data_IF_656197307829
#
_entry.id   IF_656197307829
#
_cell.length_a   1.000
_cell.length_b   1.000
_cell.length_c   1.000
_cell.angle_alpha   90.00
_cell.angle_beta   90.00
_cell.angle_gamma   90.00
#
_symmetry.space_group_name_H-M   'P 1'
#
loop_
_entity.id
_entity.type
_entity.pdbx_description
1 polymer ?
#
# COMPACT_ATOMS: atom_id res chain seq x y z
N UNK A 1 -66.58 -8.06 30.20
CA UNK A 1 -67.25 -9.31 29.99
C UNK A 1 -66.08 -10.34 29.32
N UNK A 2 -65.40 -10.81 30.59
CA UNK A 2 -65.20 -12.22 30.61
C UNK A 2 -64.66 -13.33 29.17
N UNK A 3 -63.89 -13.46 29.49
CA UNK A 3 -62.66 -14.43 29.65
C UNK A 3 -62.73 -15.91 28.97
N UNK A 4 -62.05 -16.33 28.23
CA UNK A 4 -61.46 -17.79 28.75
C UNK A 4 -59.98 -17.97 28.45
N UNK A 5 -59.50 -18.96 28.97
CA UNK A 5 -58.13 -19.88 28.83
C UNK A 5 -58.03 -20.64 28.19
N UNK A 6 -57.46 -21.36 27.52
CA UNK A 6 -57.60 -22.97 27.34
C UNK A 6 -55.79 -23.21 27.25
N UNK A 7 -54.88 -24.05 28.08
CA UNK A 7 -54.09 -24.44 27.72
C UNK A 7 -53.77 -25.65 26.99
N UNK A 8 -53.01 -26.24 26.36
CA UNK A 8 -52.79 -27.38 25.95
C UNK A 8 -51.34 -28.05 25.11
N UNK A 9 -51.00 -28.86 26.05
CA UNK A 9 -49.65 -29.76 25.82
C UNK A 9 -48.62 -29.57 24.94
N UNK A 10 -47.38 -29.78 25.59
CA UNK A 10 -46.22 -29.97 24.39
C UNK A 10 -46.13 -31.54 24.28
N UNK A 11 -45.95 -31.49 22.86
CA UNK A 11 -45.52 -32.55 22.29
C UNK A 11 -43.45 -32.50 21.43
N UNK A 12 -42.90 -33.13 22.40
CA UNK A 12 -41.72 -33.60 22.27
C UNK A 12 -41.56 -34.25 20.75
N UNK A 13 -40.95 -33.70 20.05
CA UNK A 13 -40.35 -34.23 18.36
C UNK A 13 -39.05 -34.36 18.25
N UNK A 14 -37.88 -34.85 18.54
CA UNK A 14 -36.91 -35.74 18.07
C UNK A 14 -36.67 -35.43 16.53
N UNK A 15 -36.07 -34.65 16.39
CA UNK A 15 -35.31 -34.80 14.47
C UNK A 15 -33.68 -34.91 14.28
N UNK A 16 -33.71 -35.09 13.72
CA UNK A 16 -32.10 -36.39 13.17
C UNK A 16 -30.86 -34.67 12.74
N UNK A 17 -30.18 -35.14 12.98
CA UNK A 17 -29.04 -34.19 13.02
C UNK A 17 -29.10 -33.86 11.76
N UNK A 18 -29.28 -33.28 10.99
CA UNK A 18 -28.63 -32.84 9.60
C UNK A 18 -27.48 -32.15 9.61
N UNK A 19 -26.18 -32.67 9.10
CA UNK A 19 -24.94 -31.74 9.19
C UNK A 19 -25.11 -30.62 7.94
N UNK A 20 -24.85 -29.69 8.16
CA UNK A 20 -24.92 -28.34 7.18
C UNK A 20 -22.94 -28.26 7.12
N UNK A 21 -22.72 -27.98 6.10
CA UNK A 21 -21.25 -27.42 6.06
C UNK A 21 -20.83 -26.11 7.03
N UNK A 22 -19.67 -26.79 8.04
CA UNK A 22 -19.00 -25.84 8.78
C UNK A 22 -18.80 -24.66 7.43
N UNK A 23 -19.35 -23.68 8.20
CA UNK A 23 -19.02 -22.15 7.88
C UNK A 23 -17.45 -21.93 8.19
N UNK A 24 -16.62 -21.94 7.38
CA UNK A 24 -15.45 -21.48 7.69
C UNK A 24 -15.52 -20.07 8.03
N UNK A 25 -15.52 -20.13 9.59
CA UNK A 25 -15.77 -18.56 9.85
C UNK A 25 -13.99 -18.44 10.15
N UNK A 26 -13.38 -16.68 9.10
CA UNK A 26 -12.75 -16.23 9.59
C UNK A 26 -12.56 -15.71 10.67
N UNK A 27 -11.60 -16.22 10.77
CA UNK A 27 -11.22 -15.19 12.87
C UNK A 27 -11.18 -13.74 12.63
N UNK A 28 -11.68 -13.82 13.60
CA UNK A 28 -11.61 -11.97 12.98
C UNK A 28 -10.39 -11.88 13.75
N UNK A 29 -9.59 -11.05 13.48
CA UNK A 29 -8.57 -10.22 13.32
C UNK A 29 -8.63 -9.34 14.57
N UNK A 30 -8.05 -9.80 15.83
CA UNK A 30 -8.02 -9.04 17.15
C UNK A 30 -7.67 -7.68 17.17
N UNK A 31 -8.08 -6.69 17.28
CA UNK A 31 -8.05 -5.49 17.24
C UNK A 31 -7.15 -5.35 18.63
N UNK A 32 -5.78 -5.02 18.20
CA UNK A 32 -4.90 -4.44 18.97
C UNK A 32 -4.47 -2.72 19.32
N UNK A 33 -4.47 -2.53 20.45
CA UNK A 33 -4.78 -1.26 20.90
C UNK A 33 -3.12 -0.69 21.13
N UNK A 34 -2.20 -1.46 20.67
CA UNK A 34 -1.18 -0.95 21.19
C UNK A 34 0.38 -1.29 20.44
N UNK A 35 1.02 -1.32 20.64
CA UNK A 35 2.88 -1.46 20.01
C UNK A 35 2.89 -2.20 19.62
N UNK A 36 3.52 -2.52 18.22
CA UNK A 36 3.68 -4.15 17.80
C UNK A 36 5.27 -4.36 17.69
N UNK A 37 6.25 -4.18 18.44
CA UNK A 37 7.61 -4.48 18.33
C UNK A 37 7.94 -5.78 18.42
N UNK A 38 7.64 -6.98 18.47
CA UNK A 38 7.41 -8.23 18.83
C UNK A 38 8.12 -8.76 17.12
N UNK A 39 9.01 -9.33 17.56
CA UNK A 39 9.09 -10.54 16.21
C UNK A 39 7.42 -11.58 15.67
N UNK A 40 7.92 -11.72 14.12
CA UNK A 40 6.78 -12.20 13.22
C UNK A 40 7.07 -13.52 13.07
N UNK A 41 6.23 -14.33 12.48
CA UNK A 41 6.63 -15.63 12.13
C UNK A 41 7.11 -15.55 10.69
N UNK A 42 8.22 -16.30 10.69
CA UNK A 42 9.05 -16.28 9.23
C UNK A 42 8.00 -16.70 7.80
N UNK A 43 7.16 -18.00 8.14
CA UNK A 43 6.98 -18.55 7.20
C UNK A 43 5.07 -18.33 6.60
N UNK A 44 4.86 -17.36 7.43
CA UNK A 44 3.45 -17.07 7.55
C UNK A 44 3.25 -15.38 7.56
N UNK A 45 2.56 -14.44 7.14
CA UNK A 45 2.24 -13.71 7.69
C UNK A 45 1.07 -13.60 8.52
N UNK A 46 1.89 -13.07 9.76
CA UNK A 46 0.85 -12.43 11.31
C UNK A 46 0.52 -11.15 10.32
N UNK A 47 -0.90 -11.01 10.94
CA UNK A 47 -1.78 -9.61 10.14
C UNK A 47 -2.51 -8.89 11.59
N UNK A 48 -1.97 -7.38 12.09
CA UNK A 48 -2.89 -7.00 12.83
C UNK A 48 -3.71 -6.03 12.58
N UNK A 49 -4.99 -5.72 13.04
CA UNK A 49 -5.38 -4.24 12.62
C UNK A 49 -4.76 -2.50 13.90
N UNK A 50 -4.20 -2.49 13.21
CA UNK A 50 -3.50 -1.04 13.82
C UNK A 50 -3.75 0.33 13.59
N UNK A 51 -4.62 0.87 14.84
CA UNK A 51 -5.45 2.07 14.98
C UNK A 51 -3.89 3.47 15.04
N UNK A 52 -4.11 3.83 13.59
CA UNK A 52 -3.28 5.23 13.59
C UNK A 52 -3.81 6.34 13.28
N UNK A 53 -5.02 6.56 14.31
CA UNK A 53 -5.79 8.29 14.82
C UNK A 53 -6.63 8.14 13.81
N UNK A 54 -6.86 8.41 12.21
CA UNK A 54 -8.15 8.67 11.92
C UNK A 54 -8.25 7.21 11.04
N UNK A 55 -7.70 6.33 10.98
CA UNK A 55 -8.53 4.95 10.43
C UNK A 55 -7.42 3.92 11.17
N UNK A 56 -7.91 2.75 11.10
CA UNK A 56 -7.25 1.43 11.23
C UNK A 56 -6.54 1.24 9.86
N UNK A 57 -5.26 0.27 10.24
CA UNK A 57 -4.83 -0.31 8.61
C UNK A 57 -4.23 -1.40 9.20
N UNK A 58 -4.98 -2.53 8.09
CA UNK A 58 -4.53 -4.14 8.75
C UNK A 58 -3.21 -3.96 7.82
N UNK A 59 -2.02 -4.60 9.23
CA UNK A 59 -0.60 -4.46 8.41
C UNK A 59 -0.13 -6.37 9.04
N UNK A 60 0.51 -6.33 8.04
CA UNK A 60 1.07 -7.80 7.61
C UNK A 60 2.65 -7.83 8.26
N UNK A 61 2.98 -8.63 9.25
CA UNK A 61 4.69 -8.69 9.22
C UNK A 61 4.84 -10.10 9.18
N UNK A 62 6.21 -10.32 8.85
CA UNK A 62 7.35 -11.39 8.66
C UNK A 62 8.00 -11.16 9.57
N UNK A 63 9.04 -12.36 9.79
CA UNK A 63 10.76 -12.28 9.78
C UNK A 63 10.66 -11.69 11.79
N UNK A 64 11.94 -11.52 11.73
CA UNK A 64 12.44 -11.17 13.35
C UNK A 64 14.02 -10.55 13.34
N UNK A 65 14.42 -9.95 12.31
CA UNK A 65 15.59 -9.12 12.08
C UNK A 65 15.65 -7.95 13.14
N UNK A 66 16.90 -7.51 13.43
CA UNK A 66 16.85 -5.90 14.10
C UNK A 66 16.62 -4.71 13.24
N UNK A 67 16.45 -5.12 12.02
CA UNK A 67 16.28 -3.54 11.15
C UNK A 67 14.91 -4.15 10.64
N UNK A 68 13.54 -3.04 10.96
CA UNK A 68 12.58 -2.87 10.38
C UNK A 68 12.32 -2.34 8.79
N UNK A 69 11.98 -3.19 7.95
CA UNK A 69 11.46 -2.81 6.28
C UNK A 69 10.31 -2.81 6.64
N UNK A 70 9.69 -0.86 5.89
CA UNK A 70 8.48 -1.40 5.93
C UNK A 70 7.69 -0.88 4.18
N UNK A 71 6.67 -1.77 3.45
CA UNK A 71 6.38 -1.37 2.67
C UNK A 71 5.34 -0.84 2.09
N UNK A 72 5.11 0.02 1.18
CA UNK A 72 4.33 0.92 0.63
C UNK A 72 3.95 0.15 -0.58
N UNK A 73 2.39 -0.23 -1.00
CA UNK A 73 2.14 -0.69 -2.12
C UNK A 73 1.38 0.26 -3.04
N UNK A 74 0.78 0.48 -4.13
CA UNK A 74 -0.02 1.36 -4.84
C UNK A 74 -0.86 0.82 -5.27
N UNK A 75 -1.75 1.25 -6.28
CA UNK A 75 -3.08 0.79 -6.70
C UNK A 75 -2.89 -0.29 -8.24
N UNK A 76 -3.94 -1.28 -8.05
CA UNK A 76 -4.87 -1.58 -7.11
C UNK A 76 -4.75 -2.51 -5.86
N UNK A 77 -3.36 -2.38 -5.75
CA UNK A 77 -2.72 -3.70 -4.77
C UNK A 77 -3.02 -3.54 -3.58
N UNK A 78 -2.04 -4.69 -2.32
CA UNK A 78 -2.26 -4.36 -0.99
C UNK A 78 -1.02 -4.92 -0.62
N UNK A 79 -0.70 -5.40 0.83
CA UNK A 79 0.43 -5.86 1.22
C UNK A 79 1.03 -6.67 0.68
N UNK A 80 0.09 -7.72 -0.07
CA UNK A 80 0.59 -9.37 -0.67
C UNK A 80 1.57 -8.95 -1.50
N UNK A 81 1.14 -7.64 -2.84
CA UNK A 81 2.24 -7.42 -3.81
C UNK A 81 3.66 -7.37 -3.35
N UNK A 82 3.73 -7.14 -2.54
CA UNK A 82 5.47 -7.38 -1.63
C UNK A 82 6.10 -8.56 -1.31
N UNK A 83 5.20 -10.10 -1.38
CA UNK A 83 5.39 -11.25 -1.19
C UNK A 83 6.69 -11.48 -1.44
N UNK A 84 7.26 -11.27 -2.94
CA UNK A 84 8.38 -12.51 -2.90
C UNK A 84 9.62 -11.66 -2.92
N UNK A 85 9.49 -10.04 -2.71
CA UNK A 85 10.68 -9.46 -1.99
C UNK A 85 10.38 -10.03 -0.44
N UNK A 86 9.55 -9.40 0.21
CA UNK A 86 9.61 -9.78 1.72
C UNK A 86 10.24 -11.42 2.05
N UNK A 87 9.69 -12.24 1.06
CA UNK A 87 10.41 -14.20 1.02
C UNK A 87 12.13 -13.82 1.18
N UNK A 88 12.14 -12.91 0.24
CA UNK A 88 13.88 -12.51 -0.74
C UNK A 88 14.66 -11.95 1.03
N UNK A 89 13.73 -11.25 2.00
CA UNK A 89 14.47 -10.50 2.94
C UNK A 89 14.23 -11.12 4.39
N UNK A 90 13.28 -11.76 4.50
CA UNK A 90 12.54 -12.30 5.74
C UNK A 90 13.52 -12.81 6.55
N UNK A 91 14.84 -13.70 6.34
CA UNK A 91 15.73 -14.17 7.02
C UNK A 91 16.70 -13.20 7.69
N UNK A 92 16.80 -11.74 7.20
CA UNK A 92 17.46 -10.80 7.96
C UNK A 92 17.13 -9.59 8.26
N UNK A 93 15.51 -9.74 8.36
CA UNK A 93 14.94 -8.31 8.52
C UNK A 93 13.70 -9.03 9.32
N UNK A 94 13.17 -7.57 9.86
CA UNK A 94 11.40 -8.08 10.05
C UNK A 94 10.77 -7.02 9.20
N UNK A 95 10.25 -7.68 8.24
CA UNK A 95 9.40 -6.82 6.63
C UNK A 95 7.86 -7.15 7.47
N UNK A 96 7.48 -5.38 7.07
CA UNK A 96 6.29 -5.39 7.35
C UNK A 96 5.44 -4.85 6.30
N UNK A 97 4.41 -4.79 5.72
CA UNK A 97 3.46 -4.06 4.97
C UNK A 97 2.29 -4.04 5.26
N UNK A 98 1.69 -2.56 5.33
CA UNK A 98 0.38 -2.49 5.21
C UNK A 98 -0.16 -2.41 4.03
N UNK A 99 -2.01 -2.55 4.77
CA UNK A 99 -3.08 -2.01 3.64
C UNK A 99 -3.37 -0.77 3.99
N UNK A 100 -2.89 -0.31 3.02
CA UNK A 100 -2.94 1.50 3.31
C UNK A 100 -4.68 1.82 2.81
N UNK A 101 -4.87 2.93 3.41
CA UNK A 101 -6.39 3.71 3.60
C UNK A 101 -7.18 3.46 2.58
N UNK A 102 -7.95 2.31 2.53
CA UNK A 102 -8.89 2.55 0.87
C UNK A 102 -8.75 0.83 0.86
N UNK A 103 -7.94 -0.10 1.11
CA UNK A 103 -7.25 -1.37 0.29
C UNK A 103 -7.32 -1.53 1.08
N UNK A 104 -7.95 -3.48 0.88
CA UNK A 104 -8.28 -4.41 1.41
C UNK A 104 -8.86 -4.79 2.83
N UNK A 105 -8.69 -5.19 3.75
CA UNK A 105 -8.87 -4.93 5.28
C UNK A 105 -8.80 -3.94 5.78
N UNK A 106 -8.06 -2.88 5.70
CA UNK A 106 -8.00 -1.53 6.32
C UNK A 106 -9.35 -0.77 6.01
N UNK A 107 -9.40 0.32 7.33
CA UNK A 107 -10.38 1.33 6.91
C UNK A 107 -10.56 1.87 5.72
N UNK A 108 -11.82 2.05 5.06
CA UNK A 108 -12.53 2.91 4.00
C UNK A 108 -13.47 3.78 3.85
N UNK A 109 -12.81 5.40 4.76
CA UNK A 109 -13.78 6.19 4.26
C UNK A 109 -14.74 6.48 3.51
N UNK A 110 -15.46 7.29 3.27
CA UNK A 110 -16.99 7.11 2.37
C UNK A 110 -16.34 8.45 1.41
N UNK A 111 -16.06 9.46 2.51
CA UNK A 111 -15.51 10.97 2.06
C UNK A 111 -14.42 10.55 1.46
N UNK A 112 -14.00 11.76 -0.38
CA UNK A 112 -13.50 11.54 -1.18
C UNK A 112 -12.31 12.15 -0.71
N UNK A 113 -11.95 13.25 0.55
CA UNK A 113 -11.46 14.21 1.34
C UNK A 113 -10.65 13.77 2.22
N UNK A 114 -10.85 13.00 2.83
CA UNK A 114 -10.40 11.63 3.33
C UNK A 114 -9.32 10.90 3.12
N UNK A 115 -8.81 11.07 1.37
CA UNK A 115 -7.56 10.14 0.44
C UNK A 115 -6.79 11.57 0.16
N UNK A 116 -7.08 12.68 0.57
CA UNK A 116 -5.73 13.56 0.21
C UNK A 116 -4.66 13.00 1.00
N UNK A 117 -3.28 13.66 0.09
CA UNK A 117 -2.03 12.87 0.24
C UNK A 117 -1.85 13.10 2.08
N UNK A 118 -1.71 14.52 2.21
CA UNK A 118 -1.18 14.46 3.87
C UNK A 118 -2.08 13.85 4.61
N UNK A 119 -3.10 13.44 4.28
CA UNK A 119 -3.83 12.38 5.56
C UNK A 119 -3.12 10.72 4.87
N UNK A 120 -2.93 10.32 4.09
CA UNK A 120 -2.37 9.37 3.30
C UNK A 120 -1.13 8.65 4.42
N UNK A 121 -0.18 10.09 4.08
CA UNK A 121 1.12 10.08 4.96
C UNK A 121 1.17 10.31 6.49
N UNK A 122 0.14 10.69 6.61
CA UNK A 122 -0.33 11.32 8.15
C UNK A 122 -0.09 9.45 9.07
N UNK A 123 -1.07 8.65 8.20
CA UNK A 123 -1.06 7.26 8.65
C UNK A 123 -0.36 6.55 8.93
N UNK A 124 0.61 6.86 7.74
CA UNK A 124 1.92 5.98 7.49
C UNK A 124 3.09 6.81 8.58
N UNK A 125 2.99 8.12 8.92
CA UNK A 125 3.72 8.58 9.84
C UNK A 125 3.26 8.19 11.40
N UNK A 126 2.25 7.79 12.03
CA UNK A 126 1.62 7.48 12.92
C UNK A 126 1.51 5.85 12.96
N UNK A 127 2.02 4.95 11.86
CA UNK A 127 2.44 3.45 12.10
C UNK A 127 3.83 3.50 12.32
N UNK A 128 4.44 3.80 11.86
CA UNK A 128 5.92 3.76 12.12
C UNK A 128 6.36 3.51 13.20
N UNK A 129 6.33 4.33 14.40
CA UNK A 129 6.69 4.61 15.79
C UNK A 129 5.27 3.31 16.87
N UNK A 130 4.79 2.79 16.31
CA UNK A 130 4.01 1.81 16.70
C UNK A 130 4.08 0.61 15.84
N UNK A 131 5.04 0.30 15.14
CA UNK A 131 6.03 -1.06 14.46
C UNK A 131 7.00 -1.10 14.58
N UNK A 132 7.92 0.11 15.44
CA UNK A 132 9.36 -0.22 15.29
C UNK A 132 9.61 1.24 16.33
N UNK A 133 10.78 0.22 17.01
CA UNK A 133 11.11 1.05 17.98
C UNK A 133 12.52 2.35 17.60
N UNK A 134 13.17 1.43 16.71
CA UNK A 134 14.02 2.49 15.38
C UNK A 134 13.54 3.05 14.71
N UNK A 135 14.51 3.65 13.67
CA UNK A 135 14.10 4.27 12.11
C UNK A 135 13.87 3.26 11.68
N UNK A 136 13.29 3.11 10.07
CA UNK A 136 12.65 1.90 9.38
C UNK A 136 13.81 1.97 8.32
N UNK A 137 14.17 1.40 7.59
CA UNK A 137 14.17 1.55 5.65
C UNK A 137 12.41 1.39 5.39
N UNK A 138 12.12 2.27 4.54
CA UNK A 138 10.64 2.55 3.97
C UNK A 138 10.88 2.70 2.34
N UNK A 139 10.15 1.67 2.00
CA UNK A 139 10.04 0.85 0.60
C UNK A 139 8.22 0.98 0.09
N UNK A 140 8.80 1.79 -1.35
CA UNK A 140 7.34 2.27 -1.76
C UNK A 140 7.01 1.81 -3.47
N UNK A 141 5.99 1.61 -3.80
CA UNK A 141 6.03 1.76 -5.04
C UNK A 141 4.37 2.06 -5.85
N UNK A 142 4.52 3.13 -6.75
CA UNK A 142 3.85 3.56 -7.75
C UNK A 142 2.89 4.44 -6.85
N UNK A 143 1.41 4.27 -6.24
CA UNK A 143 1.15 5.70 -5.08
C UNK A 143 1.65 5.43 -3.74
N UNK A 144 2.25 4.30 -3.30
CA UNK A 144 3.02 4.80 -2.07
C UNK A 144 3.97 5.11 -2.58
N UNK A 145 4.32 5.73 -3.42
CA UNK A 145 5.56 6.21 -3.83
C UNK A 145 5.78 7.79 -3.43
N UNK A 146 4.24 8.37 -3.56
CA UNK A 146 4.09 10.00 -3.06
C UNK A 146 4.19 9.90 -1.76
N UNK A 147 3.21 8.85 -0.86
CA UNK A 147 3.54 8.52 0.25
C UNK A 147 4.85 8.57 1.11
N UNK A 148 5.26 7.86 0.62
CA UNK A 148 6.73 7.20 0.88
C UNK A 148 8.01 8.77 0.87
N UNK A 149 7.66 9.13 -0.50
CA UNK A 149 8.73 10.44 -0.31
C UNK A 149 8.38 11.50 0.78
N UNK A 150 6.89 11.57 0.53
CA UNK A 150 6.24 12.46 1.79
C UNK A 150 7.08 12.39 3.38
N UNK A 151 6.52 10.95 3.38
CA UNK A 151 7.03 10.34 4.71
C UNK A 151 8.66 10.56 4.96
N UNK A 152 9.39 10.45 3.99
CA UNK A 152 10.68 10.46 4.09
C UNK A 152 11.05 12.54 4.41
N UNK A 153 10.63 13.05 3.72
CA UNK A 153 10.67 14.73 4.08
C UNK A 153 9.96 15.18 5.23
N UNK A 154 9.11 14.35 6.01
CA UNK A 154 8.78 14.96 7.37
C UNK A 154 9.29 14.36 8.24
N UNK A 155 9.18 12.49 8.26
CA UNK A 155 9.75 12.11 9.61
C UNK A 155 11.35 11.83 9.26
N UNK A 156 12.32 12.11 9.32
CA UNK A 156 13.66 11.87 9.12
C UNK A 156 14.42 11.33 10.21
N UNK A 157 13.53 11.57 11.57
CA UNK A 157 13.54 10.74 13.17
C UNK A 157 13.35 9.16 12.46
N UNK A 158 12.30 8.62 12.09
CA UNK A 158 11.46 7.75 12.24
C UNK A 158 11.37 6.70 10.42
N UNK A 159 12.71 7.26 9.94
CA UNK A 159 12.86 6.68 8.40
C UNK A 159 14.61 6.99 8.71
N UNK A 160 15.67 5.40 8.16
CA UNK A 160 16.65 5.28 8.54
C UNK A 160 16.93 5.34 6.47
N UNK A 161 16.43 5.18 5.97
CA UNK A 161 16.58 4.83 4.37
C UNK A 161 15.31 4.96 3.82
N UNK A 162 14.89 5.47 2.45
CA UNK A 162 13.74 5.38 1.76
C UNK A 162 14.28 4.94 0.43
N UNK A 163 13.59 3.97 -0.33
CA UNK A 163 13.59 3.40 -1.46
C UNK A 163 12.63 3.65 -2.35
N UNK A 164 12.08 4.07 -3.63
CA UNK A 164 11.30 4.30 -4.13
C UNK A 164 11.46 3.02 -5.79
N UNK A 165 10.51 2.17 -5.91
CA UNK A 165 10.31 1.42 -6.74
C UNK A 165 9.30 1.49 -7.75
N UNK A 166 9.30 2.29 -8.80
CA UNK A 166 8.13 3.05 -10.01
C UNK A 166 7.65 4.20 -9.20
N UNK A 167 7.95 4.71 -8.15
CA UNK A 167 7.23 4.95 -6.91
C UNK A 167 7.33 6.84 -7.27
N UNK A 168 6.75 7.59 -7.74
CA UNK A 168 7.28 8.93 -8.40
C UNK A 168 7.07 9.83 -6.98
N UNK A 169 8.64 10.95 -7.32
CA UNK A 169 8.25 12.22 -6.81
C UNK A 169 6.85 12.70 -6.90
N UNK A 170 6.15 13.30 -5.94
CA UNK A 170 5.25 14.19 -5.87
C UNK A 170 5.19 15.44 -7.08
N UNK A 171 6.38 16.19 -6.49
CA UNK A 171 6.92 17.50 -7.17
C UNK A 171 7.07 16.92 -8.26
N UNK A 172 7.86 15.89 -9.06
CA UNK A 172 8.28 16.09 -10.29
C UNK A 172 7.51 15.77 -11.14
N UNK A 173 6.39 14.54 -10.90
CA UNK A 173 5.45 13.96 -11.18
C UNK A 173 4.26 14.71 -11.44
N UNK A 174 3.93 15.91 -10.84
CA UNK A 174 3.32 17.00 -11.03
C UNK A 174 3.88 17.63 -12.35
N UNK A 175 5.69 17.72 -12.35
CA UNK A 175 5.91 19.16 -12.91
C UNK A 175 5.84 18.22 -14.51
N UNK A 176 5.94 16.81 -14.41
CA UNK A 176 6.02 16.43 -16.15
C UNK A 176 4.36 16.36 -15.89
N UNK A 177 3.64 15.85 -15.62
CA UNK A 177 1.86 16.09 -15.91
C UNK A 177 1.94 17.62 -16.63
N UNK A 178 2.38 18.58 -15.95
CA UNK A 178 2.36 19.75 -16.27
C UNK A 178 2.79 20.61 -17.74
N UNK A 179 4.04 19.69 -18.00
CA UNK A 179 4.85 20.19 -19.02
C UNK A 179 5.64 19.29 -20.21
N UNK A 180 5.46 17.61 -19.61
CA UNK A 180 5.14 16.73 -20.49
C UNK A 180 4.44 15.68 -21.27
N UNK A 181 4.32 16.21 -23.03
CA UNK A 181 3.10 15.72 -23.86
C UNK A 181 3.10 14.14 -23.35
N UNK A 182 4.35 13.58 -23.46
CA UNK A 182 4.46 12.24 -23.31
C UNK A 182 3.90 11.13 -21.82
N UNK A 183 4.28 11.93 -21.02
CA UNK A 183 3.69 11.96 -19.59
C UNK A 183 2.27 12.06 -19.41
N UNK A 184 2.15 12.97 -20.10
CA UNK A 184 0.36 13.50 -20.29
C UNK A 184 -0.29 12.47 -20.68
N UNK A 185 -0.08 12.00 -21.64
CA UNK A 185 0.04 10.32 -22.80
C UNK A 185 -0.56 9.13 -21.75
N UNK A 186 0.80 9.10 -21.24
CA UNK A 186 0.56 7.91 -20.03
C UNK A 186 -0.07 7.83 -19.33
N UNK A 187 -0.13 9.06 -18.48
CA UNK A 187 -1.32 9.55 -17.32
C UNK A 187 -3.01 9.07 -17.45
N UNK A 188 -2.70 9.57 -19.30
CA UNK A 188 -4.69 9.47 -19.30
C UNK A 188 -6.32 8.32 -19.09
N UNK A 189 -5.36 7.42 -18.19
CA UNK A 189 -5.47 6.44 -17.52
C UNK A 189 -6.86 7.10 -16.51
N UNK A 190 -5.89 8.02 -15.63
CA UNK A 190 -6.14 8.39 -14.62
C UNK A 190 -7.64 9.32 -14.83
N UNK A 191 -8.03 9.75 -15.72
CA UNK A 191 -9.14 10.43 -16.43
C UNK A 191 -10.20 9.46 -16.19
N UNK A 192 -10.20 7.99 -16.43
CA UNK A 192 -10.82 7.28 -15.91
C UNK A 192 -11.52 6.76 -14.44
N UNK A 193 -10.37 6.72 -14.01
CA UNK A 193 -10.22 6.54 -12.38
C UNK A 193 -11.10 7.34 -11.67
N UNK A 194 -10.68 8.51 -11.85
CA UNK A 194 -11.78 9.71 -11.61
C UNK A 194 -13.11 10.32 -11.79
N UNK A 195 -13.53 9.35 -12.71
CA UNK A 195 -15.19 9.71 -13.53
C UNK A 195 -15.85 9.07 -12.62
N UNK A 196 -17.31 9.89 -12.37
CA UNK A 196 -18.33 9.15 -11.66
C UNK A 196 -18.84 7.45 -12.50
N UNK A 197 -18.61 6.64 -11.58
CA UNK A 197 -18.94 5.24 -11.80
C UNK A 197 -17.70 4.91 -12.38
N UNK A 198 -16.60 5.15 -12.28
CA UNK A 198 -15.22 4.33 -12.77
C UNK A 198 -15.23 2.87 -12.29
N UNK A 199 -16.63 2.43 -10.88
CA UNK A 199 -16.60 1.30 -10.12
C UNK A 199 -17.07 0.32 -10.94
N UNK A 200 -18.00 0.67 -12.11
CA UNK A 200 -18.53 -0.36 -13.02
C UNK A 200 -17.56 -0.81 -13.97
N UNK A 201 -16.54 0.03 -14.30
CA UNK A 201 -15.45 -0.84 -15.21
C UNK A 201 -14.66 -1.46 -14.36
N UNK A 202 -13.91 -0.85 -13.27
CA UNK A 202 -12.87 -1.25 -12.35
C UNK A 202 -13.26 -1.90 -11.32
N UNK A 203 -13.94 -3.56 -12.42
CA UNK A 203 -14.28 -4.66 -11.48
C UNK A 203 -12.96 -5.22 -10.74
N UNK A 204 -13.03 -6.37 -10.06
CA UNK A 204 -12.35 -7.28 -9.94
C UNK A 204 -11.96 -8.35 -11.02
N UNK A 205 -12.75 -8.54 -11.80
CA UNK A 205 -12.53 -9.33 -13.42
C UNK A 205 -11.93 -8.54 -14.24
N UNK A 206 -12.52 -7.06 -14.15
CA UNK A 206 -11.53 -6.24 -15.21
C UNK A 206 -10.22 -6.22 -14.86
N UNK A 207 -10.12 -5.91 -13.97
CA UNK A 207 -8.11 -5.70 -13.18
C UNK A 207 -7.69 -6.91 -13.23
N UNK A 208 -7.99 -7.70 -13.15
CA UNK A 208 -7.28 -9.35 -13.13
C UNK A 208 -6.88 -9.52 -14.16
N UNK A 209 -8.21 -9.21 -15.92
CA UNK A 209 -7.42 -9.95 -17.35
C UNK A 209 -6.67 -8.38 -17.98
N UNK A 210 -6.86 -7.45 -17.18
CA UNK A 210 -6.20 -6.47 -17.88
C UNK A 210 -5.07 -5.61 -17.61
N UNK A 211 -5.09 -5.69 -16.23
CA UNK A 211 -3.95 -4.98 -15.23
C UNK A 211 -2.75 -6.27 -15.10
N UNK A 212 -3.33 -7.01 -14.40
CA UNK A 212 -2.60 -8.16 -13.52
C UNK A 212 -2.90 -9.88 -14.35
N UNK A 213 -3.03 -9.52 -15.78
CA UNK A 213 -2.65 -10.90 -16.23
C UNK A 213 -1.75 -11.82 -16.29
N UNK A 214 -0.66 -11.12 -15.69
CA UNK A 214 0.33 -11.89 -15.28
C UNK A 214 0.34 -12.69 -13.72
N UNK A 215 -0.35 -12.42 -13.46
CA UNK A 215 -0.32 -13.37 -11.98
C UNK A 215 -1.00 -15.21 -12.11
N UNK A 216 -0.47 -15.48 -11.16
CA UNK A 216 -0.83 -17.73 -11.80
C UNK A 216 -1.81 -16.96 -10.66
N UNK A 217 -2.48 -18.95 -10.67
CA UNK A 217 -4.25 -18.80 -10.06
C UNK A 217 -4.33 -18.96 -8.73
N UNK A 218 -3.00 -19.34 -7.73
CA UNK A 218 -3.00 -18.69 -6.53
C UNK A 218 -2.38 -17.41 -6.12
N UNK A 219 -2.52 -16.70 -6.65
CA UNK A 219 -2.01 -15.14 -6.35
C UNK A 219 -3.20 -14.78 -6.60
N UNK A 220 -3.51 -15.18 -7.74
CA UNK A 220 -5.24 -14.26 -8.30
C UNK A 220 -5.89 -14.45 -7.55
N UNK A 221 -6.23 -15.92 -6.81
CA UNK A 221 -7.00 -16.13 -6.03
C UNK A 221 -6.80 -14.82 -5.19
N UNK A 222 -5.75 -14.59 -4.02
CA UNK A 222 -5.41 -14.02 -2.70
C UNK A 222 -5.76 -12.27 -3.58
N UNK A 223 -5.65 -11.62 -4.87
CA UNK A 223 -5.96 -10.59 -4.87
C UNK A 223 -7.61 -10.29 -5.39
N UNK A 224 -8.28 -11.19 -5.69
CA UNK A 224 -9.69 -11.05 -6.44
C UNK A 224 -10.29 -11.17 -4.86
N UNK A 225 -9.46 -12.09 -3.72
CA UNK A 225 -10.76 -11.57 -2.77
C UNK A 225 -10.44 -10.08 -2.01
N UNK A 226 -8.81 -9.49 -2.13
CA UNK A 226 -9.03 -8.12 -1.81
C UNK A 226 -9.62 -7.01 -2.38
N UNK A 227 -9.57 -7.17 -3.41
CA UNK A 227 -10.52 -6.29 -4.73
C UNK A 227 -11.95 -6.61 -4.08
N UNK A 228 -12.41 -7.76 -3.74
CA UNK A 228 -13.66 -8.18 -3.55
C UNK A 228 -14.22 -7.26 -1.89
N UNK A 229 -13.21 -7.33 -1.33
CA UNK A 229 -13.69 -6.56 -0.16
C UNK A 229 -14.62 -5.06 -0.36
N UNK A 230 -15.30 -5.28 0.40
CA UNK A 230 -16.60 -4.17 0.65
C UNK A 230 -15.91 -2.87 0.41
N UNK A 231 -16.37 -1.96 -0.48
CA UNK A 231 -15.23 -0.71 -0.40
C UNK A 231 -13.78 -0.17 -1.42
N UNK A 232 -13.03 -1.74 -1.48
CA UNK A 232 -11.80 -1.66 -1.90
C UNK A 232 -11.37 -0.97 -2.91
N UNK A 233 -11.97 -1.51 -4.12
CA UNK A 233 -11.96 -0.61 -5.24
C UNK A 233 -12.69 0.95 -5.39
N UNK A 234 -13.79 1.23 -4.67
CA UNK A 234 -14.09 2.91 -4.20
C UNK A 234 -12.74 3.33 -3.58
N UNK A 235 -12.67 3.17 -2.55
CA UNK A 235 -11.60 3.39 -1.80
C UNK A 235 -9.86 3.67 -2.66
N UNK A 236 -9.66 2.28 -3.65
CA UNK A 236 -8.07 2.94 -4.16
C UNK A 236 -8.43 4.04 -5.38
N UNK A 237 -10.05 4.24 -5.73
CA UNK A 237 -9.83 4.72 -7.06
C UNK A 237 -10.30 6.53 -6.02
N UNK A 238 -10.68 6.55 -4.97
CA UNK A 238 -10.61 8.25 -4.44
C UNK A 238 -9.33 8.67 -3.72
N UNK A 239 -7.84 8.14 -3.80
CA UNK A 239 -6.63 8.27 -3.96
C UNK A 239 -6.18 8.87 -5.52
N UNK A 240 -6.98 8.69 -6.65
CA UNK A 240 -6.66 9.81 -7.68
C UNK A 240 -7.65 10.72 -7.82
N UNK A 241 -8.75 10.76 -6.84
CA UNK A 241 -10.44 11.63 -6.87
C UNK A 241 -9.92 12.70 -6.42
N UNK A 242 -9.22 12.30 -4.92
CA UNK A 242 -9.06 13.39 -3.75
C UNK A 242 -7.84 14.13 -4.17
N UNK A 243 -6.88 13.70 -5.15
CA UNK A 243 -5.72 14.08 -5.53
C UNK A 243 -5.34 14.89 -6.96
N UNK A 244 -6.52 15.79 -7.37
CA UNK A 244 -6.69 16.11 -8.14
C UNK A 244 -6.59 18.23 -7.69
N UNK A 245 -5.87 18.83 -8.75
CA UNK A 245 -5.06 18.59 -9.82
C UNK A 245 -3.78 18.06 -9.24
N UNK A 246 -3.51 17.47 -10.20
CA UNK A 246 -1.44 17.66 -9.76
C UNK A 246 -1.14 18.44 -11.06
N UNK A 247 -1.08 19.66 -9.67
CA UNK A 247 -0.34 20.91 -9.84
C UNK A 247 1.07 21.25 -9.07
N UNK A 248 1.99 21.60 -9.32
CA UNK A 248 3.11 21.44 -8.68
C UNK A 248 2.53 22.79 -7.41
N UNK A 249 2.35 23.62 -7.64
CA UNK A 249 2.44 24.87 -6.73
C UNK A 249 0.67 24.57 -5.98
N UNK A 250 -0.08 23.57 -6.37
CA UNK A 250 -1.33 23.12 -4.85
C UNK A 250 -0.39 22.46 -4.62
N UNK A 251 0.23 21.30 -4.73
CA UNK A 251 0.91 19.97 -4.09
C UNK A 251 2.01 20.98 -2.96
N UNK A 252 2.92 21.59 -3.32
CA UNK A 252 3.57 22.34 -2.33
C UNK A 252 2.86 23.29 -1.85
N UNK A 253 1.43 23.78 -1.79
CA UNK A 253 0.87 23.98 -1.19
C UNK A 253 0.04 23.43 0.26
N UNK A 254 0.04 22.10 -0.24
CA UNK A 254 -0.43 21.86 0.95
C UNK A 254 0.79 20.67 1.67
N UNK A 255 1.96 20.45 0.93
CA UNK A 255 3.21 19.68 1.53
C UNK A 255 4.31 20.44 1.04
N UNK A 256 4.70 21.77 2.00
CA UNK A 256 5.83 22.83 1.56
C UNK A 256 6.83 21.96 2.25
N UNK A 257 6.90 20.48 3.34
CA UNK A 257 8.02 19.81 3.22
C UNK A 257 8.55 19.29 2.19
N UNK A 258 7.29 18.69 0.94
CA UNK A 258 8.25 18.82 -0.32
C UNK A 258 9.46 19.17 -1.12
N UNK A 259 9.05 20.20 -0.21
CA UNK A 259 10.63 21.53 -1.12
C UNK A 259 11.46 21.33 -0.80
N UNK A 260 11.95 20.53 0.89
CA UNK A 260 12.99 20.40 1.65
C UNK A 260 13.88 19.02 0.88
N UNK A 261 15.17 19.06 1.45
CA UNK A 261 15.97 17.81 0.92
C UNK A 261 15.75 16.81 2.23
N UNK A 262 15.56 15.61 1.71
CA UNK A 262 16.00 14.22 2.79
C UNK A 262 17.08 13.72 3.50
N UNK A 263 17.06 13.68 4.43
CA UNK A 263 17.89 13.78 5.56
C UNK A 263 18.29 12.79 5.40
N UNK A 264 17.97 11.28 4.55
CA UNK A 264 18.68 9.89 4.62
C UNK A 264 18.70 9.44 3.14
N UNK A 265 19.94 8.55 3.41
CA UNK A 265 20.03 7.78 1.99
C UNK A 265 18.72 7.57 1.55
N UNK A 266 19.11 8.02 0.36
CA UNK A 266 17.57 7.67 -1.03
C UNK A 266 18.25 6.44 -1.97
N UNK A 267 17.58 5.43 -2.64
CA UNK A 267 17.68 4.58 -3.85
C UNK A 267 16.40 4.67 -4.68
N UNK A 268 16.61 4.79 -5.39
CA UNK A 268 15.50 4.91 -6.56
C UNK A 268 15.44 4.33 -8.02
N UNK A 269 14.80 2.61 -7.60
CA UNK A 269 14.70 1.69 -8.68
C UNK A 269 13.80 1.95 -10.33
N UNK A 270 14.04 2.04 -11.02
CA UNK A 270 12.89 2.46 -12.38
C UNK A 270 13.28 0.99 -13.61
N UNK A 271 11.73 0.16 -13.67
CA UNK A 271 11.87 -0.22 -14.88
C UNK A 271 11.77 1.03 -16.10
N UNK A 272 12.14 0.82 -17.02
CA UNK A 272 12.56 1.30 -18.19
C UNK A 272 11.51 1.48 -19.49
N UNK A 273 10.45 0.12 -19.24
CA UNK A 273 9.01 -0.50 -19.80
C UNK A 273 7.72 0.53 -18.86
N UNK A 274 7.87 0.78 -18.63
CA UNK A 274 7.03 1.67 -17.41
C UNK A 274 6.33 2.58 -18.60
N UNK A 275 4.87 2.19 -18.90
CA UNK A 275 4.25 2.65 -19.74
C UNK A 275 2.91 3.84 -18.95
N UNK A 276 2.88 3.86 -17.66
CA UNK A 276 1.98 4.38 -16.74
C UNK A 276 2.71 5.66 -16.22
N UNK A 277 4.21 5.53 -15.30
CA UNK A 277 4.69 6.91 -14.97
C UNK A 277 6.50 6.29 -15.70
N UNK A 278 6.35 6.82 -16.76
CA UNK A 278 8.17 7.34 -17.25
C UNK A 278 8.83 7.09 -16.64
N UNK A 279 9.86 6.63 -17.35
CA UNK A 279 11.14 6.95 -16.66
C UNK A 279 11.62 8.15 -16.52
N UNK A 280 11.63 9.75 -16.75
CA UNK A 280 12.16 10.69 -16.97
C UNK A 280 11.49 11.33 -15.07
N UNK A 281 10.60 10.51 -14.58
CA UNK A 281 10.10 10.35 -13.16
C UNK A 281 11.31 10.14 -12.05
N UNK A 282 12.01 9.04 -12.63
CA UNK A 282 13.71 8.37 -11.71
C UNK A 282 14.80 10.33 -12.13
N UNK A 283 14.25 10.80 -12.91
CA UNK A 283 15.62 11.93 -13.26
C UNK A 283 14.93 13.41 -12.89
N UNK A 284 16.25 14.20 -12.36
CA UNK A 284 16.08 15.37 -11.58
C UNK A 284 15.62 15.38 -10.48
N UNK A 285 16.23 14.38 -9.60
CA UNK A 285 15.72 14.30 -7.50
C UNK A 285 16.94 14.30 -6.86
N UNK A 286 17.81 14.81 -7.18
CA UNK A 286 19.04 15.77 -6.60
C UNK A 286 18.74 16.65 -5.57
N UNK A 287 17.81 18.01 -6.23
CA UNK A 287 17.59 18.65 -5.13
C UNK A 287 16.88 18.42 -3.93
N UNK A 288 15.64 17.03 -3.81
CA UNK A 288 15.36 16.31 -3.00
C UNK A 288 16.40 15.92 -2.30
N UNK A 289 17.14 14.70 -2.87
CA UNK A 289 17.49 13.93 -2.30
C UNK A 289 19.28 13.96 -2.30
N UNK A 290 20.00 14.94 -1.63
CA UNK A 290 21.34 14.94 -1.95
C UNK A 290 22.25 13.69 -1.62
N UNK A 291 21.59 12.65 -1.01
CA UNK A 291 22.12 10.92 -1.17
C UNK A 291 21.49 10.05 -1.72
N UNK A 292 21.36 10.67 -3.55
CA UNK A 292 20.43 9.83 -3.93
C UNK A 292 21.01 8.60 -5.03
N UNK A 293 20.70 7.71 -5.11
CA UNK A 293 21.57 6.72 -6.18
C UNK A 293 19.96 5.90 -6.97
N UNK A 294 20.45 6.26 -8.15
CA UNK A 294 19.57 5.87 -9.32
C UNK A 294 19.86 4.28 -9.70
N UNK A 295 19.04 3.44 -10.17
CA UNK A 295 18.95 2.20 -10.85
C UNK A 295 17.78 1.96 -11.77
N UNK A 296 18.12 1.77 -13.06
CA UNK A 296 16.95 1.78 -14.28
C UNK A 296 17.10 0.39 -14.41
N UNK A 297 16.39 -0.50 -15.13
CA UNK A 297 16.25 -2.00 -15.75
C UNK A 297 15.69 -1.90 -17.22
N UNK A 298 15.87 -2.42 -17.82
CA UNK A 298 15.34 -2.47 -19.31
C UNK A 298 14.81 -3.59 -19.10
N UNK A 299 13.69 -3.66 -20.15
CA UNK A 299 12.95 -4.83 -19.72
C UNK A 299 11.68 -5.04 -18.62
N UNK A 300 11.91 -4.24 -17.80
CA UNK A 300 10.99 -4.38 -16.49
C UNK A 300 10.13 -2.83 -16.82
N UNK A 301 8.24 -3.31 -16.55
CA UNK A 301 7.64 -3.24 -16.87
C UNK A 301 7.39 -1.95 -14.87
N UNK A 302 5.83 -1.50 -15.44
CA UNK A 302 5.46 -0.80 -14.03
C UNK A 302 5.76 -1.65 -12.43
N UNK A 303 5.14 -2.98 -12.43
CA UNK A 303 4.99 -3.61 -11.77
C UNK A 303 6.56 -4.50 -11.08
N UNK A 304 7.52 -3.60 -10.79
CA UNK A 304 8.90 -3.81 -10.88
C UNK A 304 9.08 -5.05 -9.56
N UNK A 305 8.31 -4.56 -8.62
CA UNK A 305 8.51 -5.56 -7.60
C UNK A 305 7.64 -7.33 -7.85
N UNK A 306 7.08 -7.13 -8.69
CA UNK A 306 6.53 -8.43 -9.37
C UNK A 306 7.61 -9.05 -10.21
N UNK A 307 8.42 -8.29 -11.17
CA UNK A 307 9.39 -8.49 -12.04
C UNK A 307 10.33 -9.04 -11.77
N UNK A 308 11.36 -8.39 -10.58
CA UNK A 308 12.58 -8.79 -10.18
C UNK A 308 12.70 -8.14 -8.88
N UNK A 309 11.65 -9.32 -7.83
CA UNK A 309 12.04 -9.09 -6.39
C UNK A 309 13.02 -9.41 -6.04
N UNK A 310 14.11 -10.16 -6.55
CA UNK A 310 15.23 -10.29 -5.79
C UNK A 310 16.47 -9.29 -6.11
N UNK A 311 16.17 -8.52 -7.06
CA UNK A 311 16.77 -7.29 -7.98
C UNK A 311 16.27 -6.14 -6.46
N UNK A 312 15.16 -6.05 -6.28
CA UNK A 312 14.54 -5.01 -5.31
C UNK A 312 15.07 -5.50 -3.74
N UNK A 313 14.90 -6.60 -3.75
CA UNK A 313 15.25 -6.89 -2.39
C UNK A 313 17.11 -6.62 -2.41
N UNK A 314 17.65 -6.57 -3.13
CA UNK A 314 19.82 -6.42 -3.47
C UNK A 314 19.34 -4.61 -2.85
N UNK A 315 18.56 -3.77 -3.55
CA UNK A 315 18.54 -2.70 -3.35
C UNK A 315 17.85 -2.46 -1.96
N UNK A 316 17.24 -2.93 -1.38
CA UNK A 316 17.06 -2.92 0.50
C UNK A 316 18.37 -2.98 1.07
N UNK A 317 18.94 -4.38 0.98
CA UNK A 317 19.96 -4.95 1.46
C UNK A 317 21.49 -3.56 1.38
N UNK A 318 21.70 -2.82 0.07
CA UNK A 318 22.36 -1.70 -0.34
C UNK A 318 22.12 -0.57 0.62
N UNK A 319 20.75 -0.22 0.45
CA UNK A 319 20.44 1.33 1.48
C UNK A 319 20.55 0.77 2.66
N UNK A 320 20.20 -0.12 3.25
CA UNK A 320 20.71 -0.76 4.46
C UNK A 320 21.76 -0.27 5.38
N UNK A 321 23.24 -0.73 4.49
CA UNK A 321 24.25 -1.16 3.94
C UNK A 321 24.99 0.49 4.34
N UNK A 322 24.08 1.53 3.42
CA UNK A 322 24.44 2.95 3.58
C UNK A 322 23.68 3.74 4.96
N UNK A 323 22.85 3.38 5.51
CA UNK A 323 22.29 3.81 6.60
C UNK A 323 23.32 3.72 7.94
N UNK A 324 24.20 2.43 7.98
CA UNK A 324 25.33 1.79 8.66
C UNK A 324 26.52 2.69 8.94
N UNK A 325 26.51 4.06 7.81
CA UNK A 325 27.66 4.71 7.56
C UNK A 325 27.69 6.25 8.79
#
# INVERSE_FOLDING_TARGET
MAVSVCSVMAVACTSPKDGGPEEDTATPVASDEGVWHDPCPRDEFEQRMIDVGAVSLNVACRGSGETTVVFLHGFPEFYYSWNAVMDALVDDYRVIAPDQRGYNLSDKPEDVADYELPLLTTDIVNLLPLVSETPVILVAHDWGGPVGWSVAHTEGAHVAGFMAANGPHPMRFAELIANDPEQQAASAYMDLFRADGAEAIMTPEYIATKIFDFLNEDELSVYMDAWSQPGAITGGLNWYRANTPLVPEVIAEAMDSLLAEIPVPVSVFWGLDDTEVLSQNAEGLEPYAPDLVVETFEDVDHWIEHRIPDEVARGVRELVARTDR
#
